data_IF_869834430597
#
_entry.id   IF_869834430597
#
_cell.length_a   1.000
_cell.length_b   1.000
_cell.length_c   1.000
_cell.angle_alpha   90.00
_cell.angle_beta   90.00
_cell.angle_gamma   90.00
#
_symmetry.space_group_name_H-M   'P 1'
#
loop_
_entity.id
_entity.type
_entity.pdbx_description
1 polymer ?
#
# COMPACT_ATOMS: atom_id res chain seq x y z
N UNK A 1 -14.60 -18.44 19.09
CA UNK A 1 -14.65 -17.72 17.83
C UNK A 1 -15.70 -16.63 18.77
N UNK A 2 -14.93 -15.10 18.65
CA UNK A 2 -15.72 -14.13 18.92
C UNK A 2 -15.99 -13.62 17.54
N UNK A 3 -16.89 -13.52 17.85
CA UNK A 3 -18.18 -12.49 16.76
C UNK A 3 -17.59 -11.19 16.93
N UNK A 4 -17.08 -10.57 16.23
CA UNK A 4 -16.46 -9.10 16.15
C UNK A 4 -18.01 -8.05 16.00
N UNK A 5 -18.00 -7.58 16.48
CA UNK A 5 -19.44 -6.56 16.37
C UNK A 5 -18.84 -5.54 15.31
N UNK A 6 -19.92 -5.94 14.40
CA UNK A 6 -19.98 -4.82 13.16
C UNK A 6 -20.61 -3.43 13.57
N UNK A 7 -19.42 -2.21 13.47
CA UNK A 7 -19.94 -1.16 12.92
C UNK A 7 -20.54 -0.87 12.09
N UNK A 8 -21.58 0.10 12.29
CA UNK A 8 -22.94 0.28 11.54
C UNK A 8 -22.00 0.65 10.15
N UNK A 9 -22.17 0.47 8.36
CA UNK A 9 -21.52 0.59 7.43
C UNK A 9 -21.02 2.14 7.30
N UNK A 10 -22.09 3.08 7.47
CA UNK A 10 -22.18 4.23 7.79
C UNK A 10 -21.03 5.04 8.51
N UNK A 11 -20.02 4.67 9.68
CA UNK A 11 -19.00 5.05 10.40
C UNK A 11 -17.68 4.43 10.29
N UNK A 12 -17.35 4.02 9.31
CA UNK A 12 -15.74 3.51 8.69
C UNK A 12 -15.04 4.05 8.02
N UNK A 13 -14.19 4.42 8.05
CA UNK A 13 -13.07 5.29 7.69
C UNK A 13 -12.09 4.42 6.84
N UNK A 14 -11.85 4.63 5.57
CA UNK A 14 -10.52 4.11 4.98
C UNK A 14 -9.94 4.67 4.69
N UNK A 15 -8.60 4.77 4.83
CA UNK A 15 -7.85 5.45 4.10
C UNK A 15 -6.97 5.08 3.04
N UNK A 16 -6.92 5.47 1.97
CA UNK A 16 -6.21 5.49 0.78
C UNK A 16 -5.48 5.64 0.07
N UNK A 17 -3.79 5.51 0.69
CA UNK A 17 -2.73 6.32 -0.24
C UNK A 17 -2.48 5.74 -1.68
N UNK A 18 -2.23 7.26 -2.57
CA UNK A 18 -2.02 7.17 -4.15
C UNK A 18 -3.41 6.74 -4.73
N UNK A 19 -4.74 7.65 -4.41
CA UNK A 19 -6.19 7.43 -4.28
C UNK A 19 -6.22 8.51 -5.99
N UNK A 20 -5.49 8.84 -5.83
CA UNK A 20 -5.71 10.34 -6.99
C UNK A 20 -5.65 9.50 -9.01
N UNK A 21 -5.07 8.19 -8.52
CA UNK A 21 -4.83 7.32 -10.44
C UNK A 21 -5.40 5.75 -9.85
N UNK A 22 -5.28 5.41 -11.00
CA UNK A 22 -5.39 3.95 -11.42
C UNK A 22 -5.73 3.15 -10.28
N UNK A 23 -4.81 2.14 -9.58
CA UNK A 23 -5.65 0.90 -8.71
C UNK A 23 -5.97 1.84 -7.19
N UNK A 24 -5.46 2.84 -6.78
CA UNK A 24 -5.63 3.38 -5.85
C UNK A 24 -7.22 4.08 -5.82
N UNK A 25 -7.24 5.03 -7.03
CA UNK A 25 -8.20 5.32 -7.01
C UNK A 25 -9.69 4.50 -7.44
N UNK A 26 -9.73 3.30 -8.22
CA UNK A 26 -10.21 2.25 -8.18
C UNK A 26 -10.67 1.84 -7.13
N UNK A 27 -9.84 1.71 -5.95
CA UNK A 27 -10.21 1.13 -4.50
C UNK A 27 -11.10 2.08 -3.99
N UNK A 28 -10.69 3.38 -4.21
CA UNK A 28 -11.26 4.20 -3.29
C UNK A 28 -12.84 4.20 -3.50
N UNK A 29 -13.45 4.17 -4.87
CA UNK A 29 -14.63 4.53 -5.54
C UNK A 29 -15.31 2.91 -4.78
N UNK A 30 -14.63 1.85 -5.19
CA UNK A 30 -15.11 0.68 -4.70
C UNK A 30 -15.68 0.87 -3.34
N UNK A 31 -14.56 0.71 -2.35
CA UNK A 31 -15.01 1.00 -1.04
C UNK A 31 -16.18 2.11 -0.62
N UNK A 32 -16.35 3.29 -1.28
CA UNK A 32 -17.30 4.47 -1.06
C UNK A 32 -18.22 3.62 -1.24
N UNK A 33 -18.41 2.80 -2.05
CA UNK A 33 -20.03 1.97 -2.39
C UNK A 33 -20.19 1.00 -1.40
N UNK A 34 -19.23 0.17 -0.82
CA UNK A 34 -19.52 -0.44 0.29
C UNK A 34 -19.57 0.26 1.58
N UNK A 35 -20.02 1.10 1.83
CA UNK A 35 -20.32 2.22 2.80
C UNK A 35 -19.29 2.70 3.35
N UNK A 36 -17.72 2.85 3.63
CA UNK A 36 -16.90 3.53 4.02
C UNK A 36 -16.65 5.32 3.44
N UNK A 37 -16.73 6.24 4.39
CA UNK A 37 -15.55 7.39 4.64
C UNK A 37 -14.80 7.17 3.90
N UNK A 38 -14.22 7.86 2.58
CA UNK A 38 -12.95 7.77 1.90
C UNK A 38 -11.86 9.09 2.60
N UNK A 39 -10.87 8.80 3.10
CA UNK A 39 -9.57 9.53 3.30
C UNK A 39 -8.95 9.18 2.15
N UNK A 40 -8.89 9.71 1.13
CA UNK A 40 -7.87 9.84 -0.52
C UNK A 40 -7.07 10.47 -0.24
N UNK A 41 -5.56 9.90 0.13
CA UNK A 41 -4.37 11.06 -0.21
C UNK A 41 -3.27 10.32 -1.28
N UNK A 42 -3.26 11.58 -1.81
CA UNK A 42 -2.08 12.17 -2.92
C UNK A 42 -1.87 13.07 -2.90
N UNK A 43 -0.65 13.59 -4.13
CA UNK A 43 -0.19 14.57 -4.80
C UNK A 43 -0.95 15.86 -5.18
N UNK A 44 -1.44 15.10 -6.30
CA UNK A 44 -2.28 15.39 -7.31
C UNK A 44 -3.84 16.71 -6.52
N UNK A 45 -4.08 17.60 -6.58
CA UNK A 45 -5.11 18.37 -5.65
C UNK A 45 -6.50 18.29 -6.72
N UNK A 46 -5.67 18.69 -7.84
CA UNK A 46 -7.02 18.44 -8.89
C UNK A 46 -7.72 17.12 -9.07
N UNK A 47 -6.97 16.12 -9.43
CA UNK A 47 -7.80 14.65 -9.18
C UNK A 47 -8.17 14.56 -7.70
N UNK A 48 -7.60 14.64 -6.77
CA UNK A 48 -7.98 14.21 -5.35
C UNK A 48 -9.58 14.82 -5.42
N UNK A 49 -9.70 16.16 -5.76
CA UNK A 49 -10.78 16.81 -5.79
C UNK A 49 -11.99 15.65 -6.87
N UNK A 50 -11.49 15.79 -7.96
CA UNK A 50 -12.39 14.95 -9.08
C UNK A 50 -12.77 13.67 -8.29
N UNK A 51 -11.86 13.00 -7.75
CA UNK A 51 -12.39 11.57 -6.70
C UNK A 51 -13.35 11.90 -5.84
N UNK A 52 -13.16 12.80 -4.93
CA UNK A 52 -13.80 13.45 -3.99
C UNK A 52 -15.44 13.68 -4.55
N UNK A 53 -15.56 14.19 -5.31
CA UNK A 53 -16.44 14.66 -6.35
C UNK A 53 -17.35 13.93 -6.59
N UNK A 54 -17.01 12.83 -7.68
CA UNK A 54 -17.45 11.36 -7.86
C UNK A 54 -17.76 10.73 -6.96
N UNK A 55 -17.33 10.80 -6.03
CA UNK A 55 -17.94 9.48 -4.26
C UNK A 55 -19.01 10.58 -4.07
N UNK A 56 -18.88 11.78 -4.18
CA UNK A 56 -20.33 12.44 -3.35
C UNK A 56 -21.46 12.33 -4.26
N UNK A 57 -20.81 12.47 -5.03
CA UNK A 57 -22.04 12.46 -6.60
C UNK A 57 -22.51 10.61 -6.69
N UNK A 58 -22.09 10.26 -6.17
CA UNK A 58 -22.78 8.53 -6.09
C UNK A 58 -23.24 8.20 -4.98
N UNK A 59 -23.12 9.10 -4.08
CA UNK A 59 -23.93 9.45 -2.67
C UNK A 59 -22.78 9.09 -1.80
N UNK A 60 -21.79 8.46 -1.71
CA UNK A 60 -20.69 8.24 -0.75
C UNK A 60 -20.38 9.42 -0.55
N UNK A 61 -19.39 9.15 0.77
CA UNK A 61 -18.35 10.25 1.37
C UNK A 61 -17.07 10.42 1.09
N UNK A 62 -16.75 11.47 0.97
CA UNK A 62 -15.18 11.27 0.87
C UNK A 62 -14.16 12.53 1.24
N UNK A 63 -13.23 12.69 1.58
CA UNK A 63 -12.19 14.00 1.60
C UNK A 63 -10.90 13.77 1.11
N UNK A 64 -9.72 14.43 0.87
CA UNK A 64 -8.75 15.11 0.14
C UNK A 64 -8.05 15.05 1.48
N UNK A 65 -6.58 14.32 1.52
CA UNK A 65 -5.41 14.92 2.22
C UNK A 65 -4.37 14.89 0.95
N UNK A 66 -3.69 16.25 1.16
CA UNK A 66 -2.96 16.29 -0.63
C UNK A 66 -1.50 16.57 0.92
N UNK A 67 -0.53 15.23 0.20
CA UNK A 67 0.71 15.43 0.97
C UNK A 67 1.54 14.96 -0.55
N UNK A 68 3.09 14.81 -0.12
CA UNK A 68 4.20 13.78 -0.72
C UNK A 68 5.03 12.48 0.11
N UNK A 69 4.62 11.80 0.05
CA UNK A 69 5.10 10.25 1.03
C UNK A 69 6.69 9.98 0.38
N UNK A 70 7.06 10.85 -0.08
CA UNK A 70 8.47 10.44 -0.44
C UNK A 70 9.70 10.86 0.32
N UNK A 71 9.71 11.58 1.56
CA UNK A 71 9.65 11.97 2.53
C UNK A 71 9.35 11.57 4.36
N UNK A 72 10.07 10.89 5.15
CA UNK A 72 9.71 10.92 6.64
C UNK A 72 8.59 11.99 6.76
N UNK A 73 9.11 12.99 6.72
CA UNK A 73 8.66 14.35 7.31
C UNK A 73 6.97 14.66 6.61
N UNK A 74 6.93 14.69 5.40
CA UNK A 74 5.82 14.73 4.43
C UNK A 74 4.77 13.86 4.99
N UNK A 75 5.70 12.32 5.32
CA UNK A 75 4.53 11.08 5.15
C UNK A 75 4.12 11.70 7.01
N UNK A 76 4.93 12.15 7.71
CA UNK A 76 4.22 12.36 9.01
C UNK A 76 3.17 13.56 9.00
N UNK A 77 3.68 14.66 8.07
CA UNK A 77 2.91 15.56 7.67
C UNK A 77 0.98 14.79 7.19
N UNK A 78 1.10 14.02 6.67
CA UNK A 78 -0.12 13.25 5.78
C UNK A 78 -0.78 12.23 6.85
N UNK A 79 -0.01 12.00 7.79
CA UNK A 79 -0.81 11.78 9.06
C UNK A 79 -1.46 12.52 10.07
N UNK A 80 -0.54 13.12 10.04
CA UNK A 80 -1.32 14.42 11.22
C UNK A 80 -2.23 15.15 10.94
N UNK A 81 -2.59 15.47 9.63
CA UNK A 81 -3.79 15.75 8.74
C UNK A 81 -4.92 14.69 8.87
N UNK A 82 -4.17 13.58 8.24
CA UNK A 82 -5.35 12.08 8.71
C UNK A 82 -6.18 12.03 10.10
N UNK A 83 -4.93 12.29 10.96
CA UNK A 83 -5.82 12.34 12.80
C UNK A 83 -6.81 13.60 12.92
N UNK A 84 -6.19 14.76 12.53
CA UNK A 84 -7.16 15.86 12.75
C UNK A 84 -8.70 15.57 12.24
N UNK A 85 -8.93 14.66 11.34
CA UNK A 85 -10.25 14.45 10.79
C UNK A 85 -10.54 13.44 11.24
N UNK A 86 -9.83 12.21 11.71
CA UNK A 86 -10.26 11.12 12.12
C UNK A 86 -9.90 10.49 13.83
N UNK A 87 -10.44 9.87 14.56
CA UNK A 87 -9.59 8.79 15.66
C UNK A 87 -9.96 7.45 15.44
N UNK A 88 -10.62 7.40 14.66
CA UNK A 88 -10.72 5.78 14.09
C UNK A 88 -10.84 5.96 12.94
N UNK A 89 -9.65 4.45 12.29
CA UNK A 89 -9.47 4.20 11.33
C UNK A 89 -9.61 2.60 10.98
N UNK A 90 -10.59 1.90 10.34
CA UNK A 90 -10.94 0.58 9.84
C UNK A 90 -10.51 -0.17 8.78
N UNK A 91 -9.66 0.51 8.27
CA UNK A 91 -9.24 0.09 6.75
C UNK A 91 -8.03 1.14 6.24
N UNK A 92 -6.97 1.08 6.67
CA UNK A 92 -5.43 1.41 5.56
C UNK A 92 -4.84 0.78 4.43
N UNK A 93 -5.05 1.45 3.10
CA UNK A 93 -4.37 0.92 2.43
C UNK A 93 -3.54 1.93 1.70
N UNK A 94 -1.61 1.00 1.61
CA UNK A 94 -0.57 1.64 1.44
C UNK A 94 -0.56 1.11 -0.23
N UNK A 95 -1.43 1.97 -0.88
CA UNK A 95 -1.04 1.51 -2.37
C UNK A 95 -0.18 2.58 -3.31
N UNK A 96 0.08 3.76 -2.34
CA UNK A 96 1.29 4.95 -3.34
C UNK A 96 2.24 3.86 -3.58
N UNK A 97 2.83 4.13 -4.79
CA UNK A 97 3.98 2.92 -4.79
C UNK A 97 4.34 3.31 -6.48
N UNK A 98 5.74 2.97 -6.71
CA UNK A 98 6.32 2.95 -7.96
C UNK A 98 7.73 2.25 -8.03
N UNK A 99 8.01 2.17 -9.62
CA UNK A 99 9.72 2.42 -9.94
C UNK A 99 9.66 3.41 -10.31
N UNK A 100 10.79 3.71 -9.90
CA UNK A 100 11.71 4.93 -10.58
C UNK A 100 13.15 4.62 -11.12
N UNK A 101 13.51 4.91 -12.19
CA UNK A 101 15.11 4.37 -12.99
C UNK A 101 16.04 5.49 -12.87
N UNK A 102 15.76 6.55 -11.80
CA UNK A 102 16.40 7.57 -11.88
C UNK A 102 17.53 7.43 -10.37
N UNK A 103 18.53 7.99 -11.04
CA UNK A 103 19.98 8.38 -9.70
C UNK A 103 19.25 9.25 -8.56
N UNK A 104 18.29 10.19 -9.17
CA UNK A 104 17.71 11.28 -7.93
C UNK A 104 17.30 10.50 -6.90
N UNK A 105 17.36 11.15 -5.82
CA UNK A 105 17.49 10.77 -4.09
C UNK A 105 16.10 11.50 -3.44
N UNK A 106 15.40 11.41 -2.61
CA UNK A 106 14.64 12.55 -2.24
C UNK A 106 15.61 13.57 -1.06
N UNK A 107 14.75 14.29 -0.91
CA UNK A 107 15.21 15.62 0.06
C UNK A 107 16.05 14.78 1.06
N UNK A 108 15.63 13.54 1.60
CA UNK A 108 16.32 12.85 2.60
C UNK A 108 17.05 12.08 2.37
N UNK A 109 17.97 11.88 0.89
CA UNK A 109 18.64 11.40 0.69
C UNK A 109 18.74 10.08 0.00
N UNK A 110 17.60 9.56 0.18
CA UNK A 110 17.14 7.92 0.18
C UNK A 110 16.74 7.69 -1.65
N UNK A 111 16.74 6.64 -1.58
CA UNK A 111 16.44 5.96 -3.22
C UNK A 111 14.69 6.25 -3.15
N UNK A 112 14.14 7.11 -4.24
CA UNK A 112 13.03 7.15 -4.22
C UNK A 112 12.35 6.10 -4.26
N UNK A 113 12.36 4.87 -4.73
CA UNK A 113 11.33 3.71 -4.62
C UNK A 113 11.88 2.88 -3.21
N UNK A 114 12.45 3.07 -2.02
CA UNK A 114 12.39 2.92 -1.16
C UNK A 114 12.08 3.15 -0.31
N UNK A 115 12.04 4.64 -0.50
CA UNK A 115 10.94 5.86 0.24
C UNK A 115 9.99 5.77 -0.08
N UNK A 116 9.00 5.43 -0.91
CA UNK A 116 7.71 5.25 -1.40
C UNK A 116 7.01 3.92 -1.29
N UNK A 117 7.65 3.21 -1.54
CA UNK A 117 7.59 1.50 -1.32
C UNK A 117 7.59 1.32 0.05
N UNK A 118 8.37 1.21 0.92
CA UNK A 118 8.87 0.76 2.33
C UNK A 118 8.88 1.65 3.34
N UNK A 119 9.49 3.02 3.92
CA UNK A 119 9.50 3.88 4.26
C UNK A 119 8.45 4.62 4.29
N UNK A 120 7.82 5.26 3.42
CA UNK A 120 6.41 6.01 3.56
C UNK A 120 5.27 5.17 4.00
N UNK A 121 4.94 3.47 4.01
CA UNK A 121 3.97 2.24 4.36
C UNK A 121 4.47 2.54 5.78
N UNK A 122 5.60 2.46 6.33
CA UNK A 122 6.06 1.90 7.62
C UNK A 122 5.57 3.82 8.39
N UNK A 123 6.27 4.46 8.25
CA UNK A 123 5.63 5.29 8.56
C UNK A 123 4.78 5.87 9.37
N UNK A 124 4.13 5.72 7.92
CA UNK A 124 2.48 6.83 8.13
C UNK A 124 1.77 5.49 8.98
N UNK A 125 1.60 3.75 8.78
CA UNK A 125 1.31 2.88 9.65
C UNK A 125 2.08 3.13 11.00
N UNK A 126 2.77 3.88 11.90
CA UNK A 126 3.13 3.75 12.82
C UNK A 126 2.61 5.07 13.37
N UNK A 127 2.88 6.13 12.62
CA UNK A 127 2.50 7.41 13.31
C UNK A 127 0.62 7.29 13.76
N UNK A 128 -0.10 6.28 12.84
CA UNK A 128 -1.64 6.16 12.71
C UNK A 128 -1.81 5.23 13.71
N UNK A 129 -0.80 4.80 14.70
CA UNK A 129 -1.35 3.23 14.95
C UNK A 129 -2.36 3.30 15.70
N UNK A 130 -2.39 4.42 16.59
CA UNK A 130 -3.72 4.75 17.96
C UNK A 130 -5.10 4.53 17.08
N UNK A 131 -4.99 5.10 16.06
CA UNK A 131 -6.15 5.21 15.40
C UNK A 131 -6.82 3.96 14.66
N UNK A 132 -5.66 3.91 14.12
CA UNK A 132 -5.77 1.90 13.34
C UNK A 132 -6.32 1.05 15.01
N UNK A 133 -5.58 1.07 15.73
CA UNK A 133 -6.62 0.40 16.89
C UNK A 133 -7.75 0.83 17.43
N UNK A 134 -7.87 1.98 17.49
CA UNK A 134 -9.13 2.44 17.87
C UNK A 134 -10.04 1.89 16.84
N UNK A 135 -9.83 1.96 15.79
CA UNK A 135 -10.79 1.18 14.50
C UNK A 135 -10.68 -0.30 14.33
N UNK A 136 -9.87 -0.94 15.23
CA UNK A 136 -9.83 -2.36 15.01
C UNK A 136 -9.21 -2.61 13.38
N UNK A 137 -8.65 -1.92 13.03
CA UNK A 137 -8.33 -1.52 11.73
C UNK A 137 -7.23 -2.84 11.01
N UNK A 138 -7.86 -3.00 9.66
CA UNK A 138 -7.07 -3.79 8.84
C UNK A 138 -5.92 -2.74 7.96
N UNK A 139 -4.67 -3.26 7.68
CA UNK A 139 -3.65 -2.48 7.20
C UNK A 139 -3.39 -3.38 5.67
N UNK A 140 -3.85 -3.10 4.62
CA UNK A 140 -3.60 -3.73 3.64
C UNK A 140 -2.11 -2.81 2.51
N UNK A 141 -0.82 -3.72 2.71
CA UNK A 141 0.21 -3.45 1.93
C UNK A 141 0.09 -3.69 0.71
N UNK A 142 0.23 -2.74 -0.11
CA UNK A 142 -0.14 -3.58 -1.83
C UNK A 142 1.84 -3.66 -2.56
N UNK A 143 1.54 -4.73 -2.60
CA UNK A 143 2.65 -5.91 -3.22
C UNK A 143 2.53 -6.18 -4.75
N UNK A 144 3.68 -6.57 -5.02
CA UNK A 144 3.70 -7.34 -6.93
C UNK A 144 3.55 -8.79 -6.64
N UNK A 145 4.31 -9.49 -7.46
CA UNK A 145 4.40 -10.76 -7.91
C UNK A 145 5.29 -10.99 -7.19
N UNK A 146 5.77 -11.23 -5.96
CA UNK A 146 7.07 -11.68 -5.29
C UNK A 146 7.31 -12.84 -5.61
N UNK A 147 8.35 -13.96 -6.11
CA UNK A 147 8.66 -15.04 -6.14
C UNK A 147 9.09 -15.68 -5.27
N UNK A 148 8.47 -16.90 -4.79
CA UNK A 148 8.58 -17.47 -3.35
C UNK A 148 10.14 -17.75 -3.06
N UNK A 149 11.21 -17.87 -4.10
CA UNK A 149 12.58 -17.91 -3.85
C UNK A 149 13.21 -16.64 -3.85
N UNK A 150 12.49 -15.39 -3.99
CA UNK A 150 12.99 -14.29 -3.91
C UNK A 150 14.26 -13.46 -2.32
N UNK A 151 15.13 -13.21 -2.34
CA UNK A 151 15.54 -13.04 -1.68
C UNK A 151 16.47 -11.26 -1.86
N UNK A 152 16.40 -10.33 -0.87
CA UNK A 152 16.86 -9.05 -0.75
C UNK A 152 18.04 -9.03 0.48
N UNK A 153 18.95 -7.91 0.17
CA UNK A 153 19.70 -7.34 1.90
C UNK A 153 19.08 -5.77 2.05
N UNK A 154 19.28 -5.48 2.85
CA UNK A 154 18.98 -3.75 3.46
C UNK A 154 19.52 -2.95 2.44
N UNK A 155 20.72 -2.98 2.32
CA UNK A 155 21.83 -2.25 0.96
C UNK A 155 21.24 -2.29 -0.08
N UNK A 156 20.38 -3.53 -0.55
CA UNK A 156 19.56 -3.45 -1.57
C UNK A 156 19.07 -2.62 -1.42
N UNK A 157 17.91 -2.86 -0.65
CA UNK A 157 16.40 -2.04 -0.63
C UNK A 157 16.64 -0.86 -0.31
N UNK A 158 17.98 -0.41 0.54
CA UNK A 158 17.98 1.16 0.44
C UNK A 158 18.48 1.82 -0.60
N UNK A 159 18.66 1.23 -1.84
CA UNK A 159 19.49 1.63 -3.11
C UNK A 159 20.94 2.35 -3.19
N UNK A 160 21.34 1.26 -1.74
CA UNK A 160 23.01 1.43 -1.90
C UNK A 160 24.11 0.92 -2.98
N UNK A 161 23.61 -0.38 -4.10
CA UNK A 161 23.76 -0.89 -5.25
C UNK A 161 23.01 -0.10 -6.49
N UNK A 162 23.53 0.21 -7.59
CA UNK A 162 22.87 0.29 -8.95
C UNK A 162 22.20 -0.84 -9.25
N UNK A 163 21.08 -0.83 -9.08
CA UNK A 163 20.03 -2.16 -10.03
C UNK A 163 18.96 -1.47 -10.57
N UNK A 164 18.43 -2.46 -11.78
CA UNK A 164 17.27 -1.81 -11.96
C UNK A 164 15.93 -1.58 -11.38
N UNK A 165 15.60 -0.49 -12.26
CA UNK A 165 14.48 0.30 -11.24
C UNK A 165 13.42 -1.17 -11.25
N UNK A 166 13.32 -1.58 -11.95
CA UNK A 166 12.41 -3.23 -11.86
C UNK A 166 12.87 -4.05 -10.43
N UNK A 167 14.09 -4.33 -10.52
CA UNK A 167 14.70 -5.19 -9.85
C UNK A 167 15.06 -4.25 -7.84
N UNK A 168 15.16 -3.29 -8.31
CA UNK A 168 14.94 -2.35 -7.10
C UNK A 168 13.71 -2.43 -6.72
N UNK A 169 12.27 -2.56 -7.37
CA UNK A 169 10.87 -2.65 -7.13
C UNK A 169 10.59 -3.54 -6.53
N UNK A 170 11.17 -4.70 -7.03
CA UNK A 170 10.89 -6.51 -6.54
C UNK A 170 11.50 -6.35 -5.16
N UNK A 171 12.57 -6.20 -4.78
CA UNK A 171 13.48 -6.22 -3.79
C UNK A 171 12.17 -4.89 -2.33
N UNK A 172 12.12 -3.98 -2.71
CA UNK A 172 11.22 -2.93 -1.96
C UNK A 172 9.95 -3.85 -2.09
N UNK A 173 9.10 -4.32 -2.71
CA UNK A 173 7.89 -5.01 -2.35
C UNK A 173 7.60 -6.43 -2.12
N UNK A 174 9.46 -7.36 -1.60
CA UNK A 174 9.30 -8.23 -0.99
C UNK A 174 9.83 -7.46 0.45
N UNK A 175 10.84 -6.44 1.07
CA UNK A 175 10.59 -5.41 1.99
C UNK A 175 9.34 -5.46 2.56
N UNK A 176 8.62 -4.56 1.81
CA UNK A 176 6.65 -4.73 2.41
C UNK A 176 5.89 -5.69 3.11
N UNK A 177 5.99 -6.48 2.16
CA UNK A 177 5.71 -7.93 2.13
C UNK A 177 6.27 -8.80 3.54
N UNK A 178 7.65 -8.03 4.09
CA UNK A 178 8.50 -9.19 5.39
C UNK A 178 7.65 -7.74 6.57
N UNK A 179 7.64 -6.75 6.37
CA UNK A 179 7.08 -5.75 7.22
C UNK A 179 5.41 -6.10 7.41
N UNK A 180 5.19 -6.56 6.37
CA UNK A 180 3.30 -6.67 6.85
C UNK A 180 3.15 -8.27 7.71
N UNK A 181 3.77 -8.83 7.72
CA UNK A 181 4.23 -10.47 8.62
C UNK A 181 4.95 -9.96 9.45
N UNK A 182 5.60 -9.36 9.86
CA UNK A 182 6.57 -8.43 11.41
C UNK A 182 5.36 -7.54 12.11
N UNK A 183 4.56 -6.88 11.26
CA UNK A 183 3.71 -5.94 12.06
C UNK A 183 2.28 -6.53 12.17
N UNK A 184 2.20 -7.87 11.89
CA UNK A 184 0.91 -8.64 12.00
C UNK A 184 1.23 -9.40 13.65
N UNK A 185 2.34 -9.63 13.40
CA UNK A 185 3.05 -10.74 15.00
C UNK A 185 2.98 -9.37 16.11
N UNK A 186 3.22 -8.23 15.81
CA UNK A 186 3.75 -7.45 16.39
C UNK A 186 2.29 -7.03 17.55
N UNK A 187 1.70 -6.44 16.44
CA UNK A 187 0.21 -5.62 16.44
C UNK A 187 -1.20 -6.31 16.51
N UNK A 188 -0.94 -7.61 15.86
CA UNK A 188 -2.28 -8.87 16.13
C UNK A 188 -3.12 -8.66 16.86
N UNK A 189 -2.21 -8.51 18.41
CA UNK A 189 -2.85 -8.45 19.61
C UNK A 189 -3.35 -7.52 20.09
N UNK A 190 -3.33 -6.08 19.26
CA UNK A 190 -4.26 -4.95 19.40
C UNK A 190 -5.54 -4.57 18.70
N UNK A 191 -5.93 -6.36 18.46
CA UNK A 191 -7.39 -5.99 17.22
C UNK A 191 -7.01 -5.76 15.74
N UNK A 192 -5.67 -5.72 15.20
CA UNK A 192 -4.86 -5.19 14.20
C UNK A 192 -4.54 -6.33 13.33
N UNK A 193 -5.22 -6.60 11.76
CA UNK A 193 -5.29 -7.30 10.95
C UNK A 193 -3.90 -7.11 10.06
N UNK A 194 -2.86 -7.15 9.76
CA UNK A 194 -1.91 -6.71 8.63
C UNK A 194 -2.38 -7.74 7.42
N UNK A 195 -2.43 -7.85 6.24
CA UNK A 195 -2.31 -8.15 5.01
C UNK A 195 -1.63 -7.61 3.72
N UNK A 196 -0.59 -8.55 3.19
CA UNK A 196 -0.14 -8.21 1.45
C UNK A 196 -0.81 -8.65 0.37
N UNK A 197 -1.12 -7.58 -0.74
CA UNK A 197 -2.25 -7.60 -1.32
C UNK A 197 -1.54 -7.60 -2.80
N UNK A 198 -1.09 -8.96 -3.59
CA UNK A 198 -0.66 -8.43 -5.22
C UNK A 198 -2.26 -8.45 -5.83
N UNK A 199 -2.57 -7.43 -6.48
CA UNK A 199 -3.82 -6.87 -7.08
C UNK A 199 -3.85 -7.22 -8.30
N UNK A 200 -2.76 -7.78 -9.01
CA UNK A 200 -3.14 -8.21 -10.38
C UNK A 200 -2.05 -7.38 -11.24
N UNK A 201 -1.58 -7.65 -12.72
CA UNK A 201 -0.91 -6.45 -13.57
C UNK A 201 -1.88 -6.19 -14.15
N UNK A 202 -1.85 -4.94 -14.61
CA UNK A 202 -2.87 -4.11 -14.75
C UNK A 202 -2.51 -3.18 -15.65
N UNK A 203 -2.42 -3.36 -16.97
CA UNK A 203 -1.96 -2.65 -18.14
C UNK A 203 -2.67 -1.24 -17.93
N UNK A 204 -1.72 -0.24 -18.63
CA UNK A 204 -2.09 1.38 -18.57
C UNK A 204 -1.99 2.25 -17.11
N UNK A 205 -1.65 1.13 -16.06
CA UNK A 205 -1.27 1.97 -14.78
C UNK A 205 -0.09 2.65 -14.98
N UNK A 206 0.05 4.22 -14.23
CA UNK A 206 0.82 5.13 -14.41
C UNK A 206 2.15 4.49 -13.59
N UNK A 207 2.45 2.98 -13.69
CA UNK A 207 3.62 2.46 -12.82
C UNK A 207 4.85 3.22 -13.75
N UNK A 208 5.77 3.48 -12.93
CA UNK A 208 7.01 3.66 -13.86
C UNK A 208 7.57 4.62 -14.82
N UNK A 209 6.22 5.71 -14.44
CA UNK A 209 5.80 6.96 -15.68
C UNK A 209 7.18 7.76 -15.70
N UNK A 210 7.75 8.09 -15.09
CA UNK A 210 9.30 9.15 -14.75
C UNK A 210 10.59 8.53 -15.80
N UNK A 211 10.68 7.31 -16.04
CA UNK A 211 11.24 7.09 -17.01
C UNK A 211 11.32 5.27 -17.32
N UNK A 212 10.27 4.40 -18.05
CA UNK A 212 9.72 3.74 -18.63
C UNK A 212 10.79 2.87 -19.34
N UNK A 213 11.69 1.90 -18.23
CA UNK A 213 12.60 1.12 -19.62
C UNK A 213 11.71 0.47 -20.32
N UNK A 214 12.47 -0.51 -21.53
CA UNK A 214 11.22 -0.93 -22.17
C UNK A 214 10.47 -2.14 -22.16
N UNK A 215 11.36 -3.09 -20.79
CA UNK A 215 10.31 -4.10 -20.39
C UNK A 215 8.93 -3.62 -19.53
N UNK A 216 9.12 -2.46 -19.04
CA UNK A 216 8.38 -1.70 -18.80
C UNK A 216 7.08 -1.00 -19.80
N UNK A 217 7.39 -1.21 -21.18
CA UNK A 217 6.72 -0.73 -22.31
C UNK A 217 5.81 -1.94 -22.64
N UNK A 218 6.35 -2.87 -22.72
CA UNK A 218 6.27 -4.01 -23.63
C UNK A 218 5.73 -4.87 -22.74
N UNK A 219 6.17 -5.24 -21.47
CA UNK A 219 5.43 -6.31 -20.54
C UNK A 219 4.59 -6.34 -20.57
N UNK A 220 3.55 -5.26 -20.07
CA UNK A 220 2.02 -5.37 -20.05
C UNK A 220 1.40 -5.23 -21.51
N UNK A 221 1.79 -5.02 -22.54
CA UNK A 221 1.40 -5.97 -23.30
C UNK A 221 1.61 -7.15 -23.94
N UNK A 222 2.68 -7.57 -23.92
CA UNK A 222 2.96 -9.55 -23.43
C UNK A 222 2.20 -10.18 -22.51
N UNK A 223 1.98 -9.16 -21.37
CA UNK A 223 1.10 -10.35 -20.08
C UNK A 223 -0.22 -9.94 -21.04
N UNK A 224 -0.70 -9.47 -21.50
CA UNK A 224 -2.11 -9.13 -22.17
C UNK A 224 -2.71 -10.25 -23.17
N UNK A 225 -1.11 -10.19 -23.84
CA UNK A 225 -1.43 -11.38 -25.24
C UNK A 225 -1.62 -12.29 -24.68
N UNK A 226 -0.76 -13.33 -23.52
CA UNK A 226 -0.86 -13.99 -22.58
C UNK A 226 -2.23 -14.31 -21.72
N UNK A 227 -2.76 -13.35 -21.58
CA UNK A 227 -3.79 -13.38 -20.78
C UNK A 227 -3.45 -13.36 -19.06
N UNK A 228 -2.58 -12.93 -18.60
CA UNK A 228 -2.37 -12.78 -17.45
C UNK A 228 -2.30 -10.93 -16.68
N UNK A 229 -3.46 -10.65 -17.02
CA UNK A 229 -3.79 -9.00 -16.92
C UNK A 229 -5.03 -9.24 -16.47
N UNK A 230 -5.37 -8.28 -15.08
CA UNK A 230 -6.15 -8.10 -14.61
C UNK A 230 -6.93 -6.69 -15.06
N UNK A 231 -8.33 -6.27 -15.09
CA UNK A 231 -9.13 -5.15 -15.04
C UNK A 231 -9.04 -4.25 -13.80
N UNK A 232 -8.99 -3.15 -13.82
CA UNK A 232 -9.21 -2.29 -12.56
C UNK A 232 -10.44 -2.95 -11.85
N UNK A 233 -11.25 -3.16 -12.48
CA UNK A 233 -12.64 -3.39 -11.76
C UNK A 233 -12.42 -4.97 -10.82
N UNK A 234 -11.81 -6.08 -10.99
CA UNK A 234 -11.37 -6.81 -10.89
C UNK A 234 -10.34 -6.72 -9.55
N UNK A 235 -9.35 -5.59 -9.79
CA UNK A 235 -8.65 -5.57 -8.66
C UNK A 235 -9.08 -4.54 -8.11
N UNK A 236 -9.63 -3.17 -7.93
CA UNK A 236 -11.07 -2.90 -7.08
C UNK A 236 -11.78 -3.70 -6.52
N UNK A 237 -12.15 -4.88 -6.65
CA UNK A 237 -12.82 -6.31 -6.27
C UNK A 237 -12.27 -6.94 -5.33
N UNK A 238 -11.24 -7.09 -5.78
CA UNK A 238 -9.44 -7.66 -4.65
C UNK A 238 -9.76 -6.83 -3.44
N UNK A 239 -9.35 -5.34 -3.65
CA UNK A 239 -9.74 -4.54 -2.31
C UNK A 239 -10.35 -4.57 -1.57
N UNK A 240 -11.95 -4.48 -2.31
CA UNK A 240 -12.89 -5.04 -1.17
C UNK A 240 -13.08 -6.28 -0.59
N UNK A 241 -12.62 -6.98 -1.43
CA UNK A 241 -12.63 -8.55 -0.95
C UNK A 241 -11.05 -8.61 0.49
N UNK A 242 -10.24 -8.11 0.40
CA UNK A 242 -9.59 -7.99 1.25
C UNK A 242 -9.45 -7.04 2.50
N UNK A 243 -9.91 -6.06 2.24
CA UNK A 243 -10.53 -4.82 3.33
C UNK A 243 -11.81 -5.57 3.59
N UNK A 244 -12.79 -6.39 3.67
CA UNK A 244 -14.03 -6.50 4.34
C UNK A 244 -14.66 -7.80 4.62
N UNK A 245 -14.06 -8.81 3.61
CA UNK A 245 -14.05 -9.94 4.12
C UNK A 245 -13.42 -10.68 5.42
N UNK A 246 -13.60 -11.77 5.54
CA UNK A 246 -12.05 -12.72 6.60
C UNK A 246 -11.00 -12.92 6.01
N UNK A 247 -9.60 -12.35 6.94
CA UNK A 247 -8.47 -12.71 5.74
C UNK A 247 -7.75 -13.77 6.98
N UNK A 248 -6.93 -14.31 6.79
CA UNK A 248 -5.55 -14.68 7.70
C UNK A 248 -4.36 -13.21 7.84
N UNK A 249 -4.42 -12.78 9.11
CA UNK A 249 -3.32 -11.65 9.48
C UNK A 249 -2.36 -12.35 9.10
N UNK A 250 -0.83 -11.49 8.78
CA UNK A 250 0.41 -11.81 7.79
C UNK A 250 0.23 -12.63 6.64
N UNK A 251 -0.86 -12.74 6.34
CA UNK A 251 -1.52 -13.64 4.67
C UNK A 251 -0.55 -12.92 3.85
N UNK A 252 -0.44 -13.66 2.74
CA UNK A 252 -0.22 -12.70 1.44
C UNK A 252 -1.19 -13.19 0.45
N UNK A 253 -1.81 -12.84 -0.08
CA UNK A 253 -2.83 -12.82 -1.44
C UNK A 253 -2.67 -11.68 -2.50
N UNK A 254 -2.24 -13.37 -3.73
CA UNK A 254 -1.60 -13.07 -4.92
C UNK A 254 -3.29 -12.97 -5.36
N UNK A 255 -3.87 -12.01 -6.40
CA UNK A 255 -4.85 -12.04 -6.62
C UNK A 255 -6.17 -12.52 -5.96
N UNK A 256 -6.09 -12.08 -4.80
CA UNK A 256 -7.09 -12.48 -3.87
C UNK A 256 -7.54 -13.83 -3.21
N UNK A 257 -5.94 -14.60 -3.49
CA UNK A 257 -6.11 -16.07 -3.05
C UNK A 257 -4.73 -16.35 -2.41
N UNK A 258 -5.09 -16.64 -0.92
CA UNK A 258 -3.98 -16.80 -0.16
C UNK A 258 -3.14 -17.66 -0.52
N UNK A 259 -1.48 -16.89 -0.82
CA UNK A 259 -0.54 -17.75 -1.30
C UNK A 259 0.46 -17.85 0.26
N UNK A 260 1.76 -19.10 0.43
CA UNK A 260 2.48 -18.77 0.71
C UNK A 260 3.65 -17.62 0.67
N UNK A 261 4.00 -16.83 1.49
CA UNK A 261 4.47 -15.57 1.66
C UNK A 261 6.00 -16.07 1.52
N UNK A 262 7.14 -15.42 0.72
CA UNK A 262 8.91 -16.04 0.43
C UNK A 262 9.44 -16.19 1.70
N UNK A 263 10.30 -17.26 1.51
CA UNK A 263 11.28 -17.67 2.98
C UNK A 263 11.79 -16.28 4.21
N UNK A 264 12.28 -15.48 3.11
CA UNK A 264 12.42 -14.12 3.59
C UNK A 264 11.99 -13.34 4.08
N UNK A 265 10.38 -13.23 3.50
CA UNK A 265 9.87 -12.65 4.33
C UNK A 265 9.01 -12.82 5.41
N UNK A 266 8.76 -14.23 6.13
CA UNK A 266 8.88 -14.93 7.19
C UNK A 266 10.10 -14.74 7.99
N UNK A 267 11.21 -14.15 7.72
CA UNK A 267 12.99 -14.21 8.39
C UNK A 267 12.61 -13.52 9.43
N UNK A 268 12.19 -13.76 10.73
CA UNK A 268 12.34 -12.66 12.02
C UNK A 268 13.32 -11.95 12.16
N UNK A 269 15.26 -12.56 11.50
CA UNK A 269 16.18 -11.88 12.06
C UNK A 269 16.09 -10.80 10.54
N UNK A 270 16.04 -11.03 9.56
CA UNK A 270 15.66 -9.74 8.10
C UNK A 270 14.57 -8.87 8.44
N UNK A 271 13.77 -9.36 9.30
CA UNK A 271 12.43 -8.16 9.73
C UNK A 271 12.97 -7.33 10.21
N UNK A 272 13.39 -8.14 12.20
CA UNK A 272 14.26 -7.12 12.58
C UNK A 272 15.39 -6.35 12.46
N UNK A 273 16.46 -6.17 11.72
CA UNK A 273 17.68 -5.51 11.22
C UNK A 273 16.26 -4.62 9.96
N UNK A 274 15.71 -4.90 8.92
CA UNK A 274 15.25 -3.85 8.27
C UNK A 274 14.22 -2.87 9.30
N UNK A 275 13.41 -3.23 10.30
CA UNK A 275 12.65 -2.55 10.86
C UNK A 275 13.66 -1.53 11.96
N UNK A 276 14.21 -1.69 12.39
CA UNK A 276 15.44 -1.05 13.13
C UNK A 276 16.13 -0.06 12.13
N UNK A 277 16.86 -0.55 10.75
CA UNK A 277 16.80 0.43 9.71
C UNK A 277 15.70 1.51 9.78
N UNK A 278 14.32 1.31 9.36
CA UNK A 278 13.45 2.60 8.98
C UNK A 278 12.81 3.30 10.33
N UNK A 279 13.41 2.35 11.87
CA UNK A 279 13.08 3.15 12.39
C UNK A 279 14.70 4.25 12.96
N UNK A 280 15.74 4.26 12.44
CA UNK A 280 16.67 5.25 12.39
C UNK A 280 16.36 6.49 11.43
N UNK A 281 15.60 6.23 10.20
CA UNK A 281 15.48 6.82 9.30
C UNK A 281 14.27 7.37 9.52
N UNK A 282 12.86 7.59 9.88
CA UNK A 282 11.90 8.12 10.26
C UNK A 282 11.96 8.53 11.47
#
# INVERSE_FOLDING_TARGET
MQTRATTPRSNRTAVVTGATSGLGRAAALALSKEGFHIIAVGRDQIRGQEIVGEIHEAGGSAELVTGDLLTAAGTQAVADEILSRTSAIHLLINNAGGAFNSDERTPDGLERTFALNVLAPHVLTEALLEALSAGEARVVNVVTAVPARASTSIAAIAGDKAKSGMQSYVANKLALLTLTVEDQRRYGERGLSFVALHPGVIPGTRFGSDSPGLMMKIGPVIAKLIGITSTLDEAAQRFVDVGTKSVEGGGFYYEGVLREAPRQARDQAFASELRSTLEALG
#
